data_IF_044890503702
#
_entry.id   IF_044890503702
#
_cell.length_a   1.000
_cell.length_b   1.000
_cell.length_c   1.000
_cell.angle_alpha   90.00
_cell.angle_beta   90.00
_cell.angle_gamma   90.00
#
_symmetry.space_group_name_H-M   'P 1'
#
loop_
_entity.id
_entity.type
_entity.pdbx_description
1 polymer ?
#
# COMPACT_ATOMS: atom_id res chain seq x y z
N UNK A 1 -11.03 -11.04 16.06
CA UNK A 1 -9.99 -11.00 16.15
C UNK A 1 -9.83 -9.90 15.16
N UNK A 2 -8.46 -9.27 15.42
CA UNK A 2 -7.94 -8.38 14.72
C UNK A 2 -7.03 -8.54 13.82
N UNK A 3 -6.96 -7.42 12.31
CA UNK A 3 -6.74 -8.47 11.63
C UNK A 3 -4.70 -7.36 11.52
N UNK A 4 -4.73 -6.52 12.03
CA UNK A 4 -4.07 -5.30 12.14
C UNK A 4 -2.81 -5.98 12.37
N UNK A 5 -1.57 -6.15 11.72
CA UNK A 5 -0.29 -6.72 11.64
C UNK A 5 0.42 -5.88 12.37
N UNK A 6 1.06 -6.42 13.83
CA UNK A 6 1.64 -5.70 15.15
C UNK A 6 3.61 -6.37 14.56
N UNK A 7 3.75 -7.00 14.12
CA UNK A 7 5.08 -8.03 13.71
C UNK A 7 5.26 -8.75 12.27
N UNK A 8 6.21 -8.18 11.74
CA UNK A 8 6.28 -9.19 10.48
C UNK A 8 8.05 -9.15 10.63
N UNK A 9 8.51 -10.38 10.01
CA UNK A 9 9.38 -10.80 9.58
C UNK A 9 9.67 -11.37 8.01
N UNK A 10 10.89 -10.59 6.91
CA UNK A 10 10.77 -10.67 5.91
C UNK A 10 12.28 -11.53 5.59
N UNK A 11 12.14 -12.50 4.65
CA UNK A 11 13.36 -13.37 4.71
C UNK A 11 13.08 -13.73 2.84
N UNK A 12 14.47 -13.49 2.62
CA UNK A 12 14.37 -14.50 0.66
C UNK A 12 13.78 -13.35 0.46
N UNK A 13 13.67 -12.23 0.26
CA UNK A 13 12.46 -10.84 -0.68
C UNK A 13 12.69 -9.88 -0.79
N UNK A 14 13.85 -10.15 -2.03
CA UNK A 14 14.18 -8.66 -3.63
C UNK A 14 15.75 -8.95 -1.81
N UNK A 15 16.21 -7.93 -1.70
CA UNK A 15 17.58 -7.46 -1.06
C UNK A 15 16.90 -7.41 1.04
N UNK A 16 15.75 -7.73 1.37
CA UNK A 16 16.17 -8.57 2.49
C UNK A 16 16.19 -10.01 2.92
N UNK A 17 17.50 -10.00 3.23
CA UNK A 17 18.08 -11.71 3.86
C UNK A 17 17.31 -12.02 4.82
N UNK A 18 17.16 -11.53 5.95
CA UNK A 18 16.65 -11.32 7.08
C UNK A 18 16.65 -10.49 7.99
N UNK A 19 15.32 -9.67 7.92
CA UNK A 19 14.97 -8.40 8.62
C UNK A 19 13.51 -8.34 9.08
N UNK A 20 13.20 -7.95 10.53
CA UNK A 20 12.34 -7.94 10.93
C UNK A 20 11.52 -6.67 11.60
N UNK A 21 10.63 -6.44 11.47
CA UNK A 21 9.57 -4.76 12.26
C UNK A 21 9.28 -5.01 13.20
N UNK A 22 8.79 -4.60 14.47
CA UNK A 22 8.30 -4.86 15.45
C UNK A 22 7.55 -3.19 15.52
N UNK A 23 6.02 -3.72 16.40
CA UNK A 23 5.40 -2.39 16.94
C UNK A 23 5.07 -1.65 16.02
N UNK A 24 4.09 -2.31 14.82
CA UNK A 24 3.87 -1.82 13.81
C UNK A 24 2.10 -1.47 14.12
N UNK A 25 2.01 -0.57 13.92
CA UNK A 25 -0.02 0.55 14.57
C UNK A 25 -0.70 0.16 12.69
N UNK A 26 -1.81 1.11 13.27
CA UNK A 26 -2.63 1.19 12.16
C UNK A 26 -2.75 2.02 11.21
N UNK A 27 -1.62 2.98 11.76
CA UNK A 27 -1.05 4.41 10.43
C UNK A 27 0.64 3.82 10.46
N UNK A 28 0.76 3.30 9.63
CA UNK A 28 2.94 3.58 9.31
C UNK A 28 2.91 4.05 7.67
N UNK A 29 3.74 5.20 8.55
CA UNK A 29 4.86 5.80 7.60
C UNK A 29 6.62 5.28 7.38
N UNK A 30 6.37 4.82 6.32
CA UNK A 30 8.10 4.36 5.98
C UNK A 30 9.13 5.58 5.30
N UNK A 31 10.53 5.92 5.84
CA UNK A 31 10.99 6.33 5.53
C UNK A 31 12.57 6.13 5.29
N UNK A 32 13.40 6.59 4.77
CA UNK A 32 14.79 6.44 4.59
C UNK A 32 15.31 7.09 3.11
N UNK A 33 16.61 6.78 2.62
CA UNK A 33 17.18 6.89 1.57
C UNK A 33 16.67 6.89 0.31
N UNK A 34 16.50 6.75 -0.65
CA UNK A 34 16.67 6.25 -1.96
C UNK A 34 17.06 4.54 -2.17
N UNK A 35 16.47 3.90 -2.56
CA UNK A 35 17.08 2.55 -2.96
C UNK A 35 17.66 1.83 -1.32
N UNK A 36 16.70 2.22 -0.19
CA UNK A 36 17.22 1.60 0.99
C UNK A 36 16.13 0.21 0.91
N UNK A 37 14.48 1.18 -0.11
CA UNK A 37 13.68 -0.80 0.38
C UNK A 37 12.09 -0.52 0.49
N UNK A 38 11.82 0.85 0.61
CA UNK A 38 10.44 1.67 1.49
C UNK A 38 9.26 0.21 0.44
N UNK A 39 9.68 0.31 -0.43
CA UNK A 39 8.52 -0.22 -1.43
C UNK A 39 8.65 -1.56 -1.53
N UNK A 40 9.77 -1.70 -1.50
CA UNK A 40 10.20 -3.54 -1.35
C UNK A 40 9.40 -4.07 0.14
N UNK A 41 9.60 -3.30 1.51
CA UNK A 41 9.00 -3.50 2.36
C UNK A 41 6.98 -3.15 2.17
N UNK A 42 6.61 -2.45 1.88
CA UNK A 42 5.25 -2.42 1.72
C UNK A 42 4.57 -3.97 0.84
N UNK A 43 5.56 -3.90 -0.31
CA UNK A 43 5.49 -5.58 -1.07
C UNK A 43 5.42 -6.53 -0.92
N UNK A 44 6.10 -6.34 0.25
CA UNK A 44 6.31 -7.78 1.31
C UNK A 44 5.17 -7.82 2.31
N UNK A 45 4.77 -6.81 2.57
CA UNK A 45 3.83 -6.70 3.54
C UNK A 45 2.52 -7.14 2.91
N UNK A 46 1.83 -6.45 1.26
CA UNK A 46 0.93 -7.00 0.92
C UNK A 46 1.07 -8.38 0.53
N UNK A 47 1.93 -8.86 0.03
CA UNK A 47 2.21 -10.37 -0.14
C UNK A 47 1.96 -11.22 1.16
N UNK A 48 2.21 -11.04 2.36
CA UNK A 48 1.60 -11.66 3.36
C UNK A 48 0.48 -11.54 3.58
N UNK A 49 -0.44 -9.86 3.52
CA UNK A 49 -2.06 -9.72 3.98
C UNK A 49 -2.47 -11.07 2.96
N UNK A 50 -1.85 -11.23 1.73
CA UNK A 50 -2.93 -11.40 0.48
C UNK A 50 -2.49 -13.34 0.62
N UNK A 51 -1.98 -13.71 1.71
CA UNK A 51 -1.75 -15.42 1.62
C UNK A 51 -2.76 -16.17 2.18
N UNK A 52 -4.13 -15.45 2.08
CA UNK A 52 -4.67 -16.14 1.87
C UNK A 52 -5.64 -17.65 1.28
N UNK A 53 -5.11 -17.18 0.09
CA UNK A 53 -5.20 -18.73 -1.45
C UNK A 53 -4.34 -18.50 -2.16
N UNK A 54 -3.89 -19.26 -2.72
CA UNK A 54 -2.81 -19.08 -3.58
C UNK A 54 -3.71 -18.24 -4.72
N UNK A 55 -4.60 -18.22 -5.18
CA UNK A 55 -4.97 -17.39 -6.55
C UNK A 55 -4.90 -15.74 -6.01
N UNK A 56 -5.16 -15.67 -4.51
CA UNK A 56 -4.65 -14.13 -4.15
C UNK A 56 -3.42 -14.15 -4.21
N UNK A 57 -2.59 -14.71 -3.48
CA UNK A 57 -1.48 -14.29 -3.39
C UNK A 57 -0.28 -14.63 -4.66
N UNK A 58 -0.64 -15.55 -6.12
CA UNK A 58 -0.09 -15.65 -7.38
C UNK A 58 -0.57 -14.07 -8.10
N UNK A 59 -2.08 -13.90 -7.75
CA UNK A 59 -2.29 -11.93 -8.11
C UNK A 59 -1.81 -11.26 -7.65
N UNK A 60 -0.93 -11.12 -6.57
CA UNK A 60 -0.36 -9.97 -5.83
C UNK A 60 1.56 -10.46 -6.53
N UNK A 61 1.80 -11.39 -6.42
CA UNK A 61 2.87 -11.48 -7.17
C UNK A 61 2.80 -10.37 -8.54
N UNK A 62 2.13 -11.12 -9.25
CA UNK A 62 1.77 -10.73 -10.81
C UNK A 62 1.76 -9.20 -10.76
N UNK A 63 1.02 -8.54 -9.71
CA UNK A 63 0.26 -7.31 -9.75
C UNK A 63 2.22 -6.53 -8.81
N UNK A 64 3.39 -6.64 -8.42
CA UNK A 64 4.53 -6.82 -7.93
C UNK A 64 4.90 -6.96 -9.71
N UNK A 65 5.27 -7.81 -10.18
CA UNK A 65 5.91 -7.64 -11.78
C UNK A 65 5.21 -6.37 -12.50
N UNK A 66 4.22 -6.41 -13.10
CA UNK A 66 3.28 -5.13 -13.14
C UNK A 66 4.07 -4.05 -13.17
N UNK A 67 3.89 -3.69 -11.82
CA UNK A 67 4.11 -2.31 -10.72
C UNK A 67 5.57 -2.45 -11.18
N UNK A 68 6.27 -3.01 -11.54
CA UNK A 68 7.69 -2.86 -11.56
C UNK A 68 8.62 -2.75 -12.95
N UNK A 69 7.87 -3.38 -14.06
CA UNK A 69 7.89 -3.26 -15.35
C UNK A 69 6.79 -3.07 -16.35
N UNK A 70 6.41 -1.85 -15.67
CA UNK A 70 4.80 -1.61 -16.31
C UNK A 70 4.83 -1.08 -18.01
N UNK A 71 6.16 -0.17 -17.79
CA UNK A 71 6.28 0.55 -19.03
C UNK A 71 6.64 -0.32 -20.20
N UNK A 72 7.48 -1.23 -20.01
CA UNK A 72 8.25 -2.15 -20.66
C UNK A 72 6.73 -3.25 -21.54
N UNK A 73 6.47 -3.72 -20.43
CA UNK A 73 5.22 -4.60 -20.41
C UNK A 73 4.15 -4.03 -21.76
N UNK A 74 4.26 -2.57 -21.12
CA UNK A 74 3.00 -1.65 -22.12
C UNK A 74 3.36 -1.41 -23.76
N UNK A 75 4.67 -1.35 -23.79
CA UNK A 75 5.17 -0.96 -25.09
C UNK A 75 5.64 -2.12 -25.76
N UNK A 76 6.15 -3.33 -24.89
CA UNK A 76 6.49 -4.32 -25.38
C UNK A 76 5.72 -5.49 -25.66
N UNK A 77 4.32 -5.22 -25.78
CA UNK A 77 2.63 -5.85 -25.47
C UNK A 77 3.57 -7.29 -24.77
N UNK A 78 4.49 -7.47 -24.03
CA UNK A 78 4.61 -9.05 -23.57
C UNK A 78 3.52 -9.09 -22.79
N UNK A 79 3.13 -10.52 -22.67
CA UNK A 79 2.21 -11.38 -21.69
C UNK A 79 2.83 -11.01 -20.21
N UNK A 80 1.51 -10.86 -18.80
CA UNK A 80 2.52 -10.89 -17.80
C UNK A 80 2.69 -12.35 -17.30
N UNK A 81 3.76 -12.66 -17.51
CA UNK A 81 3.59 -14.35 -16.91
C UNK A 81 4.50 -14.19 -15.43
N UNK A 82 3.85 -14.36 -14.41
CA UNK A 82 3.61 -14.81 -13.31
C UNK A 82 4.93 -15.13 -12.50
N UNK A 83 4.89 -16.58 -13.46
CA UNK A 83 5.90 -17.51 -12.97
C UNK A 83 7.54 -17.03 -13.56
N UNK A 84 7.85 -16.38 -14.43
CA UNK A 84 9.09 -15.80 -14.64
C UNK A 84 9.09 -15.04 -13.33
N UNK A 85 8.06 -14.18 -13.08
CA UNK A 85 8.78 -13.24 -11.66
C UNK A 85 9.09 -14.31 -10.46
N UNK A 86 8.42 -15.96 -10.36
CA UNK A 86 8.67 -16.49 -9.41
C UNK A 86 10.07 -17.01 -9.89
N UNK A 87 10.20 -16.86 -10.59
CA UNK A 87 11.75 -17.62 -10.95
C UNK A 87 12.88 -16.56 -10.58
N UNK A 88 12.26 -15.60 -10.97
CA UNK A 88 13.85 -14.91 -10.51
C UNK A 88 13.83 -14.27 -9.15
N UNK A 89 13.04 -14.51 -8.30
CA UNK A 89 13.00 -14.46 -7.24
C UNK A 89 13.21 -15.39 -5.91
N UNK A 90 13.40 -16.48 -6.55
CA UNK A 90 14.05 -18.21 -6.13
C UNK A 90 13.50 -18.38 -4.35
N UNK A 91 12.58 -17.87 -4.16
CA UNK A 91 12.14 -17.71 -3.26
C UNK A 91 11.54 -16.65 -2.16
N UNK A 92 10.78 -16.96 -1.35
CA UNK A 92 9.84 -15.84 -0.59
C UNK A 92 9.65 -16.60 1.04
N UNK A 93 9.68 -15.10 2.04
CA UNK A 93 9.35 -16.10 2.70
C UNK A 93 8.78 -15.01 4.00
N UNK A 94 7.44 -14.96 4.13
CA UNK A 94 7.19 -13.81 4.86
C UNK A 94 6.01 -13.87 6.00
N UNK A 95 6.38 -13.51 7.11
CA UNK A 95 5.79 -14.15 8.57
C UNK A 95 5.20 -12.73 9.45
N UNK A 96 3.81 -12.75 9.43
CA UNK A 96 3.22 -11.53 10.48
C UNK A 96 2.65 -12.25 11.80
N UNK A 97 2.68 -11.78 12.74
CA UNK A 97 1.92 -12.41 14.10
C UNK A 97 0.29 -12.48 13.47
N UNK A 98 0.12 -12.35 12.34
CA UNK A 98 -1.14 -12.63 11.75
C UNK A 98 -1.30 -13.77 10.69
N UNK A 99 -0.56 -13.58 9.71
CA UNK A 99 -0.12 -14.43 8.63
C UNK A 99 1.20 -15.68 8.79
N UNK A 100 1.10 -16.44 9.45
CA UNK A 100 1.93 -17.55 10.46
C UNK A 100 3.17 -18.09 9.25
N UNK A 101 2.72 -18.13 8.00
CA UNK A 101 3.44 -18.89 6.62
C UNK A 101 2.66 -17.66 5.67
N UNK A 102 3.63 -17.30 4.77
CA UNK A 102 3.76 -16.88 3.35
C UNK A 102 4.99 -17.73 2.75
N UNK A 103 5.17 -18.21 2.28
CA UNK A 103 6.70 -18.87 1.53
C UNK A 103 6.31 -19.03 0.57
N UNK A 104 7.29 -19.11 -0.52
CA UNK A 104 7.10 -19.89 -1.79
C UNK A 104 8.85 -20.11 -1.98
N UNK A 105 9.11 -21.63 -2.80
CA UNK A 105 10.49 -21.99 -3.06
C UNK A 105 10.06 -22.80 -4.00
N UNK A 106 11.23 -23.08 -5.20
CA UNK A 106 11.60 -23.83 -6.34
C UNK A 106 12.37 -25.29 -5.79
N UNK A 107 11.75 -26.17 -6.08
CA UNK A 107 12.93 -27.26 -6.26
C UNK A 107 13.19 -27.86 -7.52
N UNK A 108 14.20 -28.26 -7.64
CA UNK A 108 14.61 -28.69 -9.26
C UNK A 108 15.42 -30.24 -9.48
N UNK A 109 14.39 -30.81 -8.34
CA UNK A 109 15.21 -32.57 -8.01
C UNK A 109 14.34 -33.11 -9.18
N UNK A 110 15.00 -33.82 -10.29
CA UNK A 110 14.71 -34.85 -11.28
C UNK A 110 14.42 -34.39 -12.35
N UNK A 111 14.68 -32.67 -12.61
CA UNK A 111 14.83 -31.86 -13.72
C UNK A 111 13.20 -31.58 -14.59
N UNK A 112 12.72 -31.80 -13.69
CA UNK A 112 11.20 -31.00 -13.06
C UNK A 112 11.05 -30.35 -12.52
N UNK A 113 10.97 -28.73 -12.62
CA UNK A 113 10.52 -27.76 -11.67
C UNK A 113 9.42 -27.95 -11.02
N UNK A 114 9.66 -27.78 -9.39
CA UNK A 114 8.10 -28.12 -8.65
C UNK A 114 8.54 -26.76 -8.08
N UNK A 115 6.82 -25.90 -7.77
CA UNK A 115 6.71 -24.95 -6.93
C UNK A 115 5.95 -25.12 -5.57
N UNK A 116 6.84 -24.54 -4.78
CA UNK A 116 5.39 -25.25 -3.32
C UNK A 116 5.59 -23.62 -2.50
N UNK A 117 4.15 -23.55 -2.11
CA UNK A 117 3.52 -22.80 -1.78
C UNK A 117 3.29 -23.29 -0.15
N UNK A 118 3.61 -22.41 0.35
CA UNK A 118 3.15 -22.69 2.22
C UNK A 118 2.55 -21.26 2.36
N UNK A 119 1.01 -21.19 2.61
CA UNK A 119 0.02 -19.98 3.03
C UNK A 119 -0.67 -20.80 3.71
N UNK A 120 -0.86 -20.15 5.22
CA UNK A 120 -1.94 -20.13 6.04
C UNK A 120 -1.92 -21.38 6.28
N UNK A 121 -0.78 -22.14 6.70
CA UNK A 121 -0.73 -23.71 7.35
C UNK A 121 -0.83 -24.49 5.93
N UNK A 122 -1.66 -23.90 4.57
CA UNK A 122 -1.53 -24.73 3.53
C UNK A 122 -0.12 -24.87 2.81
N UNK A 123 0.27 -26.33 2.34
CA UNK A 123 1.09 -26.53 1.87
C UNK A 123 0.63 -26.98 0.21
N UNK A 124 1.19 -26.40 -0.96
CA UNK A 124 0.65 -26.90 -2.16
C UNK A 124 2.01 -26.59 -2.94
N UNK A 125 1.96 -28.17 -3.73
CA UNK A 125 3.19 -28.55 -4.80
C UNK A 125 2.42 -28.19 -6.59
N UNK A 126 3.29 -27.35 -7.06
CA UNK A 126 2.56 -26.87 -8.47
C UNK A 126 3.91 -27.64 -8.84
N UNK A 127 3.98 -28.85 -10.27
CA UNK A 127 4.76 -28.78 -11.38
C UNK A 127 4.45 -28.00 -12.17
N UNK A 128 5.68 -27.68 -12.94
CA UNK A 128 5.81 -26.88 -14.06
C UNK A 128 5.06 -27.03 -15.10
N UNK A 129 4.63 -28.35 -15.26
CA UNK A 129 3.62 -28.55 -16.43
C UNK A 129 2.20 -28.35 -16.32
N UNK A 130 2.01 -28.29 -14.60
CA UNK A 130 0.39 -27.77 -14.30
C UNK A 130 0.52 -26.27 -13.63
N UNK A 131 1.58 -25.32 -14.17
CA UNK A 131 1.54 -23.94 -13.53
C UNK A 131 0.64 -23.33 -14.44
N UNK A 132 -0.81 -23.51 -14.03
CA UNK A 132 -1.87 -22.36 -14.15
C UNK A 132 -2.48 -21.90 -13.12
N UNK A 133 -2.80 -20.36 -12.83
CA UNK A 133 -3.73 -19.92 -11.79
C UNK A 133 -4.66 -19.11 -12.56
N UNK A 134 -5.57 -18.60 -12.26
CA UNK A 134 -6.74 -17.74 -12.42
C UNK A 134 -5.98 -16.65 -10.97
N UNK A 135 -5.17 -15.54 -11.30
CA UNK A 135 -5.99 -14.62 -10.49
C UNK A 135 -7.04 -14.05 -9.48
N UNK A 136 -7.46 -13.81 -8.67
CA UNK A 136 -8.52 -13.34 -8.11
C UNK A 136 -7.99 -11.96 -7.03
N UNK A 137 -9.18 -11.06 -7.38
CA UNK A 137 -9.15 -9.66 -6.53
C UNK A 137 -9.32 -9.85 -4.90
N UNK A 138 -8.44 -9.57 -4.05
CA UNK A 138 -8.75 -9.43 -2.75
C UNK A 138 -8.97 -8.23 -2.57
N UNK A 139 -10.36 -8.29 -2.54
CA UNK A 139 -11.11 -6.66 -2.17
C UNK A 139 -10.49 -5.71 -1.27
N UNK A 140 -10.86 -6.36 -0.01
CA UNK A 140 -10.11 -5.13 1.13
C UNK A 140 -8.23 -4.97 1.66
N UNK A 141 -7.63 -5.27 0.38
CA UNK A 141 -6.68 -5.06 0.05
C UNK A 141 -5.77 -4.46 -1.57
N UNK A 142 -5.63 -3.05 -1.30
CA UNK A 142 -4.87 -2.46 -2.27
C UNK A 142 -4.00 -1.68 -2.24
N UNK A 143 -3.28 -1.23 -3.29
CA UNK A 143 -2.04 -0.73 -3.90
C UNK A 143 -2.21 0.25 -4.66
N UNK A 144 -1.65 1.70 -3.85
CA UNK A 144 -1.47 2.57 -4.74
C UNK A 144 -0.15 2.88 -4.96
N UNK A 145 0.48 2.84 -6.07
CA UNK A 145 1.68 3.20 -6.48
C UNK A 145 2.24 4.40 -7.19
N UNK A 146 3.25 4.88 -7.52
CA UNK A 146 4.26 6.13 -7.89
C UNK A 146 2.92 6.97 -9.00
N UNK A 147 2.08 6.04 -9.62
CA UNK A 147 1.44 6.37 -10.94
C UNK A 147 -0.43 7.00 -10.88
N UNK A 148 -0.66 6.35 -9.30
CA UNK A 148 -1.62 6.42 -9.20
C UNK A 148 -2.83 5.31 -9.14
N UNK A 149 -4.02 5.81 -9.61
CA UNK A 149 -5.23 4.49 -9.48
C UNK A 149 -6.01 4.92 -10.86
N UNK A 150 -6.08 3.52 -11.33
CA UNK A 150 -6.97 3.92 -12.96
C UNK A 150 -8.50 4.20 -12.67
N UNK A 151 -9.21 4.71 -12.95
CA UNK A 151 -10.50 5.45 -13.42
C UNK A 151 -11.48 3.77 -12.88
N UNK A 152 -11.42 2.97 -13.38
CA UNK A 152 -12.46 1.20 -12.79
C UNK A 152 -12.04 0.99 -11.50
N UNK A 153 -10.68 1.17 -10.80
CA UNK A 153 -10.94 0.65 -9.53
C UNK A 153 -11.21 2.02 -8.88
N UNK A 154 -11.22 3.55 -8.86
CA UNK A 154 -11.80 4.03 -8.24
C UNK A 154 -13.68 3.97 -8.53
N UNK A 155 -13.91 3.68 -9.69
CA UNK A 155 -15.37 3.53 -9.60
C UNK A 155 -15.77 2.56 -8.37
N UNK A 156 -15.43 1.57 -8.78
CA UNK A 156 -15.14 0.40 -7.78
C UNK A 156 -15.38 0.84 -6.51
N UNK A 157 -14.08 1.37 -5.72
CA UNK A 157 -13.62 1.61 -4.92
C UNK A 157 -15.12 2.65 -4.54
N UNK A 158 -15.58 3.72 -5.03
CA UNK A 158 -16.73 4.66 -4.68
C UNK A 158 -17.90 3.60 -4.51
N UNK A 159 -18.04 2.61 -5.81
CA UNK A 159 -19.84 1.55 -5.32
C UNK A 159 -19.59 0.90 -3.54
N UNK A 160 -18.24 0.92 -3.18
CA UNK A 160 -18.20 0.21 -1.78
C UNK A 160 -18.39 1.38 -0.85
N UNK A 161 -18.07 2.78 -1.14
CA UNK A 161 -18.23 3.82 -0.46
C UNK A 161 -19.98 4.28 -0.62
N UNK A 162 -20.74 3.64 -1.89
CA UNK A 162 -21.89 4.27 -1.94
C UNK A 162 -22.97 3.21 -1.12
N UNK A 163 -22.21 1.63 -1.17
CA UNK A 163 -22.94 0.00 -0.37
C UNK A 163 -23.03 0.78 1.42
N UNK A 164 -22.25 2.00 1.82
CA UNK A 164 -21.94 2.50 3.12
C UNK A 164 -22.54 3.56 3.68
N UNK A 165 -23.44 4.14 2.76
CA UNK A 165 -23.76 5.46 2.74
C UNK A 165 -22.71 6.60 2.89
N UNK A 166 -21.84 6.83 2.26
CA UNK A 166 -20.85 7.83 2.52
C UNK A 166 -20.41 8.15 1.67
N UNK A 167 -20.70 8.38 0.41
CA UNK A 167 -20.83 9.48 -0.21
C UNK A 167 -20.37 10.87 -0.08
N UNK A 168 -21.60 11.53 0.71
CA UNK A 168 -21.59 13.10 1.64
C UNK A 168 -20.09 13.11 2.16
N UNK A 169 -19.59 12.14 2.94
CA UNK A 169 -18.46 12.22 3.55
C UNK A 169 -17.43 12.52 2.25
N UNK A 170 -16.89 11.86 0.89
CA UNK A 170 -16.13 12.30 -0.29
C UNK A 170 -16.25 13.75 -0.45
N UNK A 171 -17.79 14.24 -0.91
CA UNK A 171 -18.09 15.73 -1.26
C UNK A 171 -17.15 16.82 -0.01
N UNK A 172 -17.55 16.16 1.41
CA UNK A 172 -17.29 17.38 2.30
C UNK A 172 -15.83 17.58 2.17
N UNK A 173 -15.27 16.40 2.44
CA UNK A 173 -13.46 15.90 2.36
C UNK A 173 -13.04 16.59 1.12
N UNK A 174 -13.59 16.89 -0.21
CA UNK A 174 -13.15 17.14 -1.42
C UNK A 174 -13.52 19.17 -1.17
N UNK A 175 -14.55 19.46 -0.87
CA UNK A 175 -14.71 20.54 -0.69
C UNK A 175 -14.13 21.46 0.69
N UNK A 176 -13.53 20.61 1.05
CA UNK A 176 -12.34 21.13 2.53
C UNK A 176 -11.08 21.44 1.84
N UNK A 177 -10.99 20.49 0.60
CA UNK A 177 -9.52 20.22 0.22
C UNK A 177 -9.80 21.48 -0.70
N UNK A 178 -10.99 21.83 -1.67
CA UNK A 178 -10.68 22.80 -2.30
C UNK A 178 -11.95 22.94 -2.57
N UNK A 179 -12.38 24.71 -2.15
CA UNK A 179 -13.82 24.94 -2.15
C UNK A 179 -14.60 24.91 -3.21
N UNK A 180 -14.22 24.85 -4.55
CA UNK A 180 -14.62 24.74 -5.80
C UNK A 180 -15.41 23.24 -6.36
N UNK A 181 -15.10 22.71 -5.60
CA UNK A 181 -15.61 21.06 -5.84
C UNK A 181 -16.39 21.02 -4.69
N UNK A 182 -17.92 20.72 -5.59
CA UNK A 182 -18.81 20.71 -4.96
C UNK A 182 -20.08 19.52 -4.86
N UNK A 183 -19.68 18.88 -5.69
CA UNK A 183 -20.29 17.13 -5.85
C UNK A 183 -18.88 16.34 -6.65
N UNK A 184 -19.26 14.98 -6.20
CA UNK A 184 -18.66 13.92 -7.18
C UNK A 184 -19.60 12.81 -7.32
N UNK A 185 -19.59 12.88 -8.89
CA UNK A 185 -20.49 11.24 -9.56
C UNK A 185 -19.67 10.56 -10.29
N UNK A 186 -20.06 8.93 -10.55
CA UNK A 186 -20.17 8.52 -11.38
C UNK A 186 -20.93 9.07 -12.93
N UNK A 187 -20.50 9.59 -13.89
CA UNK A 187 -21.62 9.84 -14.98
C UNK A 187 -21.12 9.19 -15.93
N UNK A 188 -21.95 8.28 -17.19
CA UNK A 188 -21.46 7.34 -18.11
C UNK A 188 -20.22 6.25 -18.07
N UNK A 189 -20.12 5.76 -16.88
CA UNK A 189 -18.86 5.00 -16.62
C UNK A 189 -17.20 6.23 -16.06
N UNK A 190 -17.82 7.11 -15.66
CA UNK A 190 -16.24 7.60 -15.99
C UNK A 190 -16.26 8.74 -14.33
N UNK A 191 -15.41 8.72 -13.43
CA UNK A 191 -15.65 9.51 -12.10
C UNK A 191 -15.58 11.36 -12.37
N UNK A 192 -16.39 11.89 -12.26
CA UNK A 192 -16.60 13.42 -11.76
C UNK A 192 -16.48 14.36 -11.10
N UNK A 193 -15.80 15.43 -10.73
CA UNK A 193 -16.30 16.35 -9.88
C UNK A 193 -17.00 17.41 -10.50
N UNK A 194 -18.10 17.92 -9.70
CA UNK A 194 -18.63 19.34 -10.59
C UNK A 194 -18.12 20.81 -9.83
N UNK A 195 -17.44 21.23 -10.63
CA UNK A 195 -16.91 22.57 -10.36
C UNK A 195 -17.41 23.74 -11.41
N UNK A 196 -17.33 24.78 -10.78
CA UNK A 196 -18.19 26.06 -11.27
C UNK A 196 -19.25 25.34 -12.25
N UNK A 197 -20.17 24.47 -11.24
CA UNK A 197 -21.22 24.01 -12.22
C UNK A 197 -21.34 23.43 -13.34
N UNK A 198 -20.06 22.96 -13.48
CA UNK A 198 -19.88 21.88 -14.56
C UNK A 198 -19.36 20.64 -14.15
N UNK A 199 -19.46 19.26 -14.65
CA UNK A 199 -19.07 18.00 -13.84
C UNK A 199 -17.35 18.01 -15.35
N UNK A 200 -16.78 18.04 -14.54
CA UNK A 200 -15.35 17.52 -15.21
C UNK A 200 -14.89 16.25 -14.71
N UNK A 201 -14.26 15.54 -15.75
CA UNK A 201 -13.58 14.48 -15.64
C UNK A 201 -12.76 14.36 -14.78
N UNK A 202 -12.20 13.49 -14.12
CA UNK A 202 -11.26 13.41 -12.91
C UNK A 202 -9.50 13.46 -13.63
N UNK A 203 -9.69 13.22 -15.10
CA UNK A 203 -8.11 13.49 -15.61
C UNK A 203 -7.67 14.99 -16.18
N UNK A 204 -9.16 15.90 -16.23
CA UNK A 204 -8.96 17.22 -16.19
C UNK A 204 -8.61 18.21 -15.03
N UNK A 205 -8.84 16.98 -13.47
CA UNK A 205 -8.13 17.99 -12.61
C UNK A 205 -6.79 17.77 -12.22
N UNK A 206 -5.97 18.38 -11.19
CA UNK A 206 -4.94 18.30 -10.77
C UNK A 206 -4.78 16.70 -10.15
N UNK A 207 -3.50 16.38 -10.41
CA UNK A 207 -2.95 14.83 -9.42
C UNK A 207 -3.15 14.82 -8.08
N UNK A 208 -3.02 16.18 -7.22
CA UNK A 208 -3.43 16.14 -5.59
C UNK A 208 -4.96 15.49 -5.53
N UNK A 209 -5.85 16.61 -6.30
CA UNK A 209 -7.60 15.84 -6.36
C UNK A 209 -7.58 14.68 -6.48
N UNK A 210 -6.62 14.38 -7.72
CA UNK A 210 -7.38 12.38 -8.22
C UNK A 210 -6.77 11.59 -6.94
N UNK A 211 -5.14 12.19 -6.34
CA UNK A 211 -4.91 11.26 -5.41
C UNK A 211 -5.85 10.92 -4.04
N UNK A 212 -6.33 12.01 -3.67
CA UNK A 212 -7.16 12.98 -2.34
C UNK A 212 -8.69 11.80 -2.77
N UNK A 213 -8.80 11.79 -3.92
CA UNK A 213 -10.24 11.08 -4.18
C UNK A 213 -9.73 9.38 -4.17
N UNK A 214 -8.69 8.69 -4.69
CA UNK A 214 -8.32 7.78 -4.47
C UNK A 214 -7.66 7.03 -3.12
N UNK A 215 -7.23 7.85 -2.51
CA UNK A 215 -7.44 7.34 -0.74
C UNK A 215 -8.31 7.66 -0.29
N UNK A 216 -9.78 8.68 -0.18
CA UNK A 216 -10.81 8.19 -0.05
C UNK A 216 -11.54 7.21 -0.23
N UNK A 217 -11.74 6.61 -1.47
CA UNK A 217 -12.43 6.00 -1.60
C UNK A 217 -11.64 4.39 -1.69
N UNK A 218 -10.47 4.51 -1.69
CA UNK A 218 -9.79 2.98 -1.40
C UNK A 218 -9.80 2.49 -0.05
N UNK A 219 -9.87 3.65 1.41
CA UNK A 219 -10.07 3.58 2.52
C UNK A 219 -11.59 2.58 2.73
N UNK A 220 -12.65 3.11 2.26
CA UNK A 220 -14.02 2.56 2.48
C UNK A 220 -13.67 1.20 1.47
N UNK A 221 -12.96 0.57 0.31
CA UNK A 221 -12.98 -0.51 -0.13
C UNK A 221 -11.98 -1.07 0.92
N UNK A 222 -10.92 -0.84 1.17
CA UNK A 222 -10.25 -1.62 2.42
C UNK A 222 -10.59 -1.79 3.88
N UNK A 223 -11.94 -1.44 4.15
CA UNK A 223 -12.32 -1.86 5.23
C UNK A 223 -12.28 -3.37 5.94
N UNK A 224 -12.18 -3.15 7.16
CA UNK A 224 -11.03 -4.35 7.87
C UNK A 224 -10.22 -5.23 7.06
N UNK A 225 -9.29 -4.16 6.24
CA UNK A 225 -8.24 -4.57 5.70
C UNK A 225 -6.78 -3.32 5.52
N UNK A 226 -6.37 -3.35 4.47
CA UNK A 226 -5.00 -2.77 4.44
C UNK A 226 -5.35 -2.26 3.00
N UNK A 227 -4.51 -0.36 3.60
CA UNK A 227 -4.31 0.05 2.14
C UNK A 227 -2.67 0.24 2.28
N UNK A 228 -2.40 0.11 0.98
CA UNK A 228 -0.36 0.33 0.92
C UNK A 228 -0.44 1.55 -0.11
N UNK A 229 0.43 2.54 0.39
CA UNK A 229 0.44 3.99 -0.66
C UNK A 229 1.88 4.27 -0.68
N UNK A 230 2.41 3.68 -1.75
CA UNK A 230 3.79 4.00 -2.42
C UNK A 230 3.96 6.02 -2.60
N UNK A 231 5.03 6.42 -2.25
CA UNK A 231 5.31 8.03 -2.31
C UNK A 231 3.81 8.49 -2.31
N UNK A 232 3.49 8.51 -0.49
CA UNK A 232 2.36 8.92 -0.12
C UNK A 232 1.98 10.71 -0.94
N UNK A 233 3.27 11.34 -0.66
CA UNK A 233 2.94 12.68 -1.16
C UNK A 233 3.01 13.09 -2.53
N UNK A 234 3.24 12.08 -3.20
CA UNK A 234 3.49 12.60 -4.74
C UNK A 234 2.02 12.79 -5.26
N UNK A 235 2.35 14.44 -6.02
CA UNK A 235 1.57 14.98 -6.38
C UNK A 235 0.32 15.83 -5.97
N UNK A 236 0.68 16.34 -4.70
CA UNK A 236 0.03 16.73 -3.37
C UNK A 236 0.84 17.80 -2.69
N UNK A 237 0.53 18.80 -2.90
CA UNK A 237 0.80 20.04 -2.41
C UNK A 237 1.31 20.38 -0.73
N UNK A 238 2.48 20.80 -0.71
CA UNK A 238 3.09 20.28 0.57
C UNK A 238 1.73 21.32 2.08
N UNK A 239 1.25 21.76 1.51
CA UNK A 239 0.32 22.68 2.68
C UNK A 239 -1.32 21.83 2.62
N UNK A 240 -1.22 20.30 1.87
CA UNK A 240 -2.89 19.91 1.51
C UNK A 240 -2.22 18.38 2.47
N UNK A 241 -0.97 18.39 3.32
CA UNK A 241 -0.79 16.97 3.71
C UNK A 241 -1.06 16.89 5.16
N UNK A 242 -1.42 18.16 5.93
CA UNK A 242 -2.24 17.74 6.94
C UNK A 242 -3.34 17.45 6.68
N UNK A 243 -3.86 18.02 5.82
CA UNK A 243 -5.33 17.87 5.61
C UNK A 243 -5.78 16.20 5.17
N UNK A 244 -4.91 15.50 4.87
CA UNK A 244 -4.78 14.37 3.58
C UNK A 244 -4.48 13.54 4.68
N UNK A 245 -3.39 13.47 5.88
CA UNK A 245 -3.04 12.92 7.14
C UNK A 245 -4.25 12.61 7.59
N UNK A 246 -5.20 14.01 7.98
CA UNK A 246 -6.47 13.76 9.15
C UNK A 246 -6.95 13.25 8.72
N UNK A 247 -7.90 13.20 6.93
CA UNK A 247 -8.44 12.13 6.63
C UNK A 247 -8.24 10.60 6.38
N UNK A 248 -6.97 10.74 6.48
CA UNK A 248 -6.21 8.63 6.32
C UNK A 248 -6.27 8.54 7.79
N UNK A 249 -6.19 9.10 9.01
CA UNK A 249 -6.12 8.69 10.35
C UNK A 249 -7.39 8.60 10.92
N UNK A 250 -8.58 9.65 10.72
CA UNK A 250 -9.88 9.54 10.99
C UNK A 250 -10.53 8.04 10.29
N UNK A 251 -10.56 8.03 8.50
CA UNK A 251 -11.61 7.25 8.07
C UNK A 251 -11.06 5.79 8.47
N UNK A 252 -9.10 5.54 8.44
CA UNK A 252 -8.79 4.24 8.25
C UNK A 252 -9.07 3.74 9.97
N UNK A 253 -9.46 4.38 11.27
CA UNK A 253 -9.97 4.56 12.43
C UNK A 253 -10.81 3.61 12.33
N UNK A 254 -12.01 4.89 11.73
CA UNK A 254 -13.36 4.35 11.54
C UNK A 254 -13.99 3.26 11.04
N UNK A 255 -13.08 2.81 9.96
CA UNK A 255 -13.21 1.22 9.18
C UNK A 255 -12.29 0.23 9.41
N UNK A 256 -11.77 0.48 9.99
CA UNK A 256 -10.36 -0.07 10.57
C UNK A 256 -9.26 -0.64 9.47
N UNK A 257 -9.10 -0.19 8.81
CA UNK A 257 -7.72 -0.12 7.76
C UNK A 257 -6.64 -0.01 8.55
N UNK A 258 -5.74 -0.94 8.09
CA UNK A 258 -4.29 -1.00 8.31
C UNK A 258 -3.63 -0.22 7.14
N UNK A 259 -2.57 1.02 7.14
CA UNK A 259 -2.15 1.67 6.31
C UNK A 259 -0.59 1.99 6.56
N UNK A 260 -0.07 1.17 5.15
CA UNK A 260 1.19 1.45 5.09
C UNK A 260 1.33 2.23 4.13
N UNK A 261 2.30 3.70 4.57
CA UNK A 261 2.79 4.67 3.44
C UNK A 261 3.74 4.63 2.96
N UNK A 262 4.90 5.19 2.25
CA UNK A 262 6.35 5.28 2.56
C UNK A 262 6.59 6.81 1.73
N UNK A 263 7.27 7.22 2.11
CA UNK A 263 7.67 8.88 1.85
C UNK A 263 9.48 9.13 1.76
N UNK A 264 9.83 10.00 0.91
CA UNK A 264 11.60 10.70 1.43
C UNK A 264 11.34 11.88 1.56
N UNK A 265 10.11 12.59 1.78
CA UNK A 265 9.35 14.27 1.60
C UNK A 265 9.49 14.29 3.29
N UNK A 266 10.56 15.64 3.85
CA UNK A 266 10.66 15.56 5.06
C UNK A 266 9.09 16.86 5.65
N UNK A 267 8.50 17.27 4.61
CA UNK A 267 7.37 18.17 5.06
C UNK A 267 6.24 16.90 5.02
N UNK A 268 6.58 15.86 4.22
CA UNK A 268 5.29 14.70 4.77
C UNK A 268 5.46 14.10 6.36
N UNK A 269 6.55 13.74 6.12
CA UNK A 269 6.92 13.22 7.73
C UNK A 269 6.69 14.20 9.15
N UNK A 270 6.66 15.69 8.90
CA UNK A 270 6.56 16.55 9.48
C UNK A 270 4.56 16.46 9.62
N UNK A 271 3.54 16.58 8.52
CA UNK A 271 2.86 16.62 8.39
C UNK A 271 2.14 15.66 9.19
N UNK A 272 2.54 14.14 8.83
CA UNK A 272 2.38 13.20 9.76
C UNK A 272 1.92 13.30 10.96
N UNK A 273 2.98 13.47 11.63
CA UNK A 273 3.06 13.84 13.27
C UNK A 273 2.55 14.60 13.22
N UNK A 274 2.36 16.04 12.41
CA UNK A 274 0.83 16.95 13.17
C UNK A 274 0.22 16.83 12.93
N UNK A 275 -0.82 15.98 12.19
CA UNK A 275 -1.82 15.55 11.95
C UNK A 275 -2.26 14.78 12.95
N UNK A 276 -1.28 13.47 13.40
CA UNK A 276 -1.68 12.84 14.54
C UNK A 276 -1.68 13.10 16.40
N UNK A 277 -0.59 14.33 16.37
CA UNK A 277 -0.54 14.91 17.33
C UNK A 277 -2.15 16.18 17.79
N UNK A 278 -2.42 16.89 16.14
CA UNK A 278 -3.77 17.44 16.59
C UNK A 278 -4.81 16.34 16.97
N UNK A 279 -5.32 15.35 16.53
CA UNK A 279 -5.81 14.48 16.48
C UNK A 279 -6.05 13.68 17.48
N UNK A 280 -4.66 13.46 18.33
CA UNK A 280 -4.62 12.77 19.43
C UNK A 280 -4.33 11.36 18.96
N UNK A 281 -4.02 10.90 17.62
CA UNK A 281 -4.02 9.37 17.25
C UNK A 281 -2.90 8.53 17.97
N UNK A 282 -2.81 8.23 18.70
CA UNK A 282 -1.64 7.48 18.95
C UNK A 282 -1.31 6.09 18.52
N UNK A 283 -2.51 5.35 17.51
CA UNK A 283 -2.08 4.34 16.70
C UNK A 283 -1.59 4.46 15.48
N UNK A 284 -0.14 5.21 15.87
CA UNK A 284 0.52 5.26 14.79
C UNK A 284 1.94 5.22 14.60
N UNK A 285 2.96 5.11 13.63
CA UNK A 285 4.47 4.14 13.58
C UNK A 285 5.17 5.02 12.54
N UNK A 286 6.37 5.68 12.95
CA UNK A 286 7.32 6.00 12.04
C UNK A 286 8.48 4.68 11.72
N UNK A 287 8.50 4.35 10.22
CA UNK A 287 9.72 2.88 10.48
C UNK A 287 10.93 3.66 9.64
N UNK A 288 11.92 4.26 10.05
CA UNK A 288 13.32 4.56 9.12
C UNK A 288 13.86 3.51 8.88
N UNK A 289 14.24 3.29 7.40
CA UNK A 289 14.95 1.84 7.14
C UNK A 289 16.55 3.11 6.63
N UNK A 290 17.61 2.13 6.58
CA UNK A 290 18.43 2.69 6.63
C UNK A 290 19.69 1.37 6.20
N UNK A 291 21.00 1.51 6.34
CA UNK A 291 21.86 0.61 5.77
C UNK A 291 22.86 0.44 7.18
N UNK A 292 23.16 0.38 7.53
CA UNK A 292 24.37 -0.17 8.79
C UNK A 292 25.60 -1.19 8.40
N UNK A 293 26.77 -0.68 8.31
CA UNK A 293 27.61 -1.88 7.38
C UNK A 293 27.37 -2.91 6.27
N UNK A 294 26.88 -1.56 5.66
CA UNK A 294 25.95 -2.48 4.16
C UNK A 294 24.61 -3.44 4.79
N UNK A 295 24.43 -4.08 5.44
CA UNK A 295 22.97 -4.63 6.22
C UNK A 295 21.96 -3.93 6.56
N UNK A 296 20.83 -3.65 5.84
CA UNK A 296 19.53 -3.22 6.22
C UNK A 296 18.97 -3.41 7.74
N UNK A 297 18.83 -2.61 8.33
CA UNK A 297 18.76 -2.16 9.24
C UNK A 297 17.14 -1.27 9.14
N UNK A 298 16.38 -0.90 10.37
CA UNK A 298 14.72 -0.23 10.94
C UNK A 298 15.18 0.09 12.27
N UNK A 299 14.41 1.58 12.56
CA UNK A 299 13.97 1.57 13.79
C UNK A 299 13.23 2.11 13.82
N UNK A 300 12.02 1.41 14.89
CA UNK A 300 10.62 2.01 14.37
C UNK A 300 10.72 3.31 15.92
N UNK A 301 9.70 4.09 15.77
CA UNK A 301 9.39 5.16 16.11
C UNK A 301 7.90 4.79 16.52
N UNK A 302 7.28 4.49 18.16
CA UNK A 302 6.02 4.86 18.43
C UNK A 302 5.89 6.30 18.11
N UNK A 303 3.60 7.03 18.68
CA UNK A 303 3.84 7.95 18.60
C UNK A 303 4.42 9.00 19.36
N UNK A 304 4.73 8.91 20.81
CA UNK A 304 5.31 9.60 21.61
C UNK A 304 7.06 10.25 21.12
N UNK A 305 7.30 9.05 20.27
CA UNK A 305 8.65 9.04 20.03
C UNK A 305 8.65 10.00 18.59
N UNK A 306 7.66 9.53 17.52
CA UNK A 306 7.62 10.37 16.20
C UNK A 306 7.72 11.79 16.44
N UNK A 307 7.10 12.41 17.42
CA UNK A 307 6.64 13.78 18.15
C UNK A 307 7.76 14.29 18.47
N UNK A 308 8.07 13.65 19.18
CA UNK A 308 9.62 13.73 19.86
C UNK A 308 10.92 14.36 18.88
N UNK A 309 10.61 13.38 17.99
CA UNK A 309 11.64 13.10 16.96
C UNK A 309 11.22 14.39 15.58
N UNK A 310 10.32 14.43 15.59
CA UNK A 310 10.14 15.90 14.40
C UNK A 310 10.27 17.24 15.61
N UNK A 311 9.62 17.10 16.38
CA UNK A 311 9.92 18.34 17.30
C UNK A 311 11.08 19.12 17.43
N UNK A 312 11.81 18.37 17.24
CA UNK A 312 13.38 18.30 17.51
C UNK A 312 14.46 18.44 16.08
N UNK A 313 13.49 18.62 14.68
CA UNK A 313 14.59 18.59 13.78
C UNK A 313 15.23 17.63 13.41
N UNK A 314 14.69 16.36 14.02
CA UNK A 314 15.64 15.38 13.52
C UNK A 314 14.45 14.65 12.25
N UNK A 315 14.96 14.79 11.04
CA UNK A 315 14.53 14.85 9.93
C UNK A 315 14.70 13.22 9.52
N UNK A 316 14.89 12.43 8.15
CA UNK A 316 15.53 11.97 7.57
C UNK A 316 16.92 11.83 8.18
N UNK A 317 17.55 10.68 8.98
CA UNK A 317 18.63 10.42 9.17
C UNK A 317 19.13 9.49 8.48
N UNK A 318 19.18 8.73 7.34
CA UNK A 318 19.32 7.47 7.10
C UNK A 318 20.74 7.37 7.55
N UNK A 319 20.69 6.68 8.69
CA UNK A 319 22.08 5.65 8.71
C UNK A 319 22.57 5.35 7.36
#
# INVERSE_FOLDING_TARGET
>A
MTHCIKKINIKRFKHFDNFAVEGLARVNLVTGKNNVGKTAFLEAVHANTSALALSFFYSRLLNIKFRRENLNILIDKDEVDGRSYLEQNNGFNVVSDIHKTTAFSINGDSGVKQYIFELNGQRTIVNSNDFSFSGERLENNFFVDNFGVANSDIIHAFSKMQELDQEQLLVQELTKFDSNITDFKIINGKPKCKINNAYLELTELGDGTQHLISIITLLFQCKEGYLFIDEMDNGIHYQQLDNVWQIILNISKKLKVQVFATTHSKECLESYARAAEQLQDKDIALIELGKSDGTLKNIVFNYDQTIKKISQGLGVRGW
#
